data_IF_401505539071
#
_entry.id   IF_401505539071
#
_cell.length_a   1.000
_cell.length_b   1.000
_cell.length_c   1.000
_cell.angle_alpha   90.00
_cell.angle_beta   90.00
_cell.angle_gamma   90.00
#
_symmetry.space_group_name_H-M   'P 1'
#
loop_
_entity.id
_entity.type
_entity.pdbx_description
1 polymer ?
#
# COMPACT_ATOMS: atom_id res chain seq x y z
N UNK A 1 6.33 -22.19 -29.85
CA UNK A 1 7.17 -20.97 -29.47
C UNK A 1 6.41 -19.59 -29.64
N UNK A 2 5.86 -19.14 -28.34
CA UNK A 2 5.30 -17.62 -28.49
C UNK A 2 4.65 -17.80 -26.82
N UNK A 3 4.83 -17.06 -25.75
CA UNK A 3 5.54 -15.62 -25.54
C UNK A 3 5.97 -16.12 -24.26
N UNK A 4 6.69 -16.63 -23.68
CA UNK A 4 7.94 -16.39 -22.40
C UNK A 4 8.37 -14.60 -22.94
N UNK A 5 7.38 -13.81 -22.91
CA UNK A 5 8.07 -12.08 -23.31
C UNK A 5 7.97 -11.85 -21.57
N UNK A 6 9.27 -12.50 -21.08
CA UNK A 6 9.49 -11.26 -19.88
C UNK A 6 8.42 -10.78 -18.80
N UNK A 7 8.90 -11.49 -17.25
CA UNK A 7 8.46 -10.82 -16.16
C UNK A 7 8.82 -9.44 -15.90
N UNK A 8 8.79 -8.73 -16.34
CA UNK A 8 10.07 -7.20 -16.40
C UNK A 8 9.18 -5.89 -17.18
N UNK A 9 8.07 -6.08 -17.22
CA UNK A 9 7.08 -4.68 -17.63
C UNK A 9 6.49 -4.33 -16.24
N UNK A 10 7.03 -3.40 -15.70
CA UNK A 10 6.43 -2.93 -14.53
C UNK A 10 4.83 -2.74 -15.02
N UNK A 11 3.19 -2.94 -14.50
CA UNK A 11 2.69 -2.62 -15.41
C UNK A 11 2.30 -1.12 -14.97
N UNK A 12 1.52 -0.63 -16.20
CA UNK A 12 1.05 0.66 -16.00
C UNK A 12 0.15 1.03 -14.89
N UNK A 13 -0.56 0.26 -14.41
CA UNK A 13 -1.72 0.35 -13.21
C UNK A 13 -0.80 0.30 -11.98
N UNK A 14 0.41 -0.09 -11.80
CA UNK A 14 1.73 0.02 -10.90
C UNK A 14 2.27 1.54 -10.97
N UNK A 15 2.45 2.15 -11.72
CA UNK A 15 3.44 3.27 -12.20
C UNK A 15 1.86 4.11 -12.27
N UNK A 16 0.75 4.13 -12.60
CA UNK A 16 -0.58 5.14 -11.99
C UNK A 16 -0.37 5.33 -10.68
N UNK A 17 -0.63 3.97 -9.79
CA UNK A 17 -0.81 4.05 -8.57
C UNK A 17 0.25 4.36 -7.75
N UNK A 18 1.35 4.27 -7.64
CA UNK A 18 2.97 4.78 -7.66
C UNK A 18 2.80 6.89 -7.25
N UNK A 19 2.14 7.09 -8.90
CA UNK A 19 1.70 8.27 -8.99
C UNK A 19 0.71 8.90 -8.25
N UNK A 20 -0.81 8.87 -8.34
CA UNK A 20 -1.47 9.20 -7.39
C UNK A 20 -1.14 9.01 -5.90
N UNK A 21 -0.54 7.56 -5.52
CA UNK A 21 -0.20 7.74 -3.77
C UNK A 21 0.89 8.95 -4.03
N UNK A 22 1.52 9.33 -4.51
CA UNK A 22 2.71 11.08 -4.26
C UNK A 22 1.60 11.80 -4.44
N UNK A 23 0.83 12.23 -5.58
CA UNK A 23 -0.03 13.62 -6.14
C UNK A 23 -1.20 13.33 -4.96
N UNK A 24 -1.64 12.88 -4.30
CA UNK A 24 -3.14 12.40 -3.33
C UNK A 24 -2.16 12.23 -1.91
N UNK A 25 -0.80 12.31 -1.80
CA UNK A 25 -0.11 11.99 -0.17
C UNK A 25 -0.48 13.01 1.02
N UNK A 26 -1.02 14.19 0.79
CA UNK A 26 -1.35 14.42 1.87
C UNK A 26 -2.72 13.99 2.01
N UNK A 27 -3.80 13.79 1.32
CA UNK A 27 -5.35 13.37 1.96
C UNK A 27 -4.91 12.11 2.05
N UNK A 28 -3.96 11.02 1.39
CA UNK A 28 -3.77 9.85 2.16
C UNK A 28 -2.97 9.58 3.68
N UNK A 29 -2.16 10.60 3.73
CA UNK A 29 -1.64 11.03 5.09
C UNK A 29 -2.57 11.36 6.61
N UNK A 30 -3.89 12.24 5.95
CA UNK A 30 -5.30 12.68 6.65
C UNK A 30 -5.53 11.66 7.24
N UNK A 31 -6.32 10.45 6.11
CA UNK A 31 -6.77 9.44 6.28
C UNK A 31 -5.94 8.85 7.04
N UNK A 32 -5.06 8.20 7.47
CA UNK A 32 -4.06 7.71 7.54
C UNK A 32 -4.19 7.68 9.12
N UNK A 33 -4.03 9.04 9.22
CA UNK A 33 -3.72 9.88 10.64
C UNK A 33 -4.66 9.56 11.70
N UNK A 34 -5.85 9.87 11.59
CA UNK A 34 -7.40 9.31 11.40
C UNK A 34 -7.20 8.07 11.68
N UNK A 35 -7.11 7.16 11.02
CA UNK A 35 -6.97 5.76 11.53
C UNK A 35 -5.78 5.46 12.46
N UNK A 36 -5.06 5.71 12.31
CA UNK A 36 -4.07 5.76 13.46
C UNK A 36 -4.40 6.29 14.75
N UNK A 37 -5.29 7.40 14.76
CA UNK A 37 -5.78 8.29 15.83
C UNK A 37 -6.62 7.22 16.69
N UNK A 38 -7.39 6.68 16.37
CA UNK A 38 -8.59 5.65 16.84
C UNK A 38 -7.77 4.62 17.55
N UNK A 39 -6.45 4.00 16.56
CA UNK A 39 -6.15 2.58 16.87
C UNK A 39 -5.84 3.20 18.22
N UNK A 40 -4.35 4.45 18.44
CA UNK A 40 -3.97 4.54 19.53
C UNK A 40 -4.86 4.77 20.40
N UNK A 41 -6.17 4.75 20.49
CA UNK A 41 -7.01 5.07 21.76
C UNK A 41 -7.55 3.76 21.89
N UNK A 42 -7.05 2.59 21.18
CA UNK A 42 -7.46 1.37 21.99
C UNK A 42 -8.71 0.84 20.73
N UNK A 43 -8.94 1.30 19.88
CA UNK A 43 -10.19 0.97 19.08
C UNK A 43 -9.82 0.27 17.64
N UNK A 44 -10.51 -0.73 17.41
CA UNK A 44 -10.60 -1.79 16.44
C UNK A 44 -11.00 -0.74 15.35
N UNK A 45 -9.96 -0.59 14.10
CA UNK A 45 -9.97 0.19 12.75
C UNK A 45 -9.91 -0.86 11.56
N UNK A 46 -10.86 -1.84 11.79
CA UNK A 46 -10.93 -2.96 10.79
C UNK A 46 -12.10 -2.29 9.81
N UNK A 47 -12.90 -1.55 10.13
CA UNK A 47 -14.08 -0.98 9.80
C UNK A 47 -13.27 -0.05 8.60
N UNK A 48 -13.17 1.30 9.40
CA UNK A 48 -11.73 2.03 8.22
C UNK A 48 -10.90 1.66 7.66
N UNK A 49 -10.44 0.51 7.67
CA UNK A 49 -9.41 -0.16 6.87
C UNK A 49 -10.02 -0.55 5.38
N UNK A 50 -11.50 -1.15 6.04
CA UNK A 50 -12.43 -1.59 4.78
C UNK A 50 -12.82 -0.74 4.06
N UNK A 51 -13.23 0.31 4.39
CA UNK A 51 -13.84 1.81 3.90
C UNK A 51 -12.62 2.65 2.63
N UNK A 52 -11.64 2.73 3.79
CA UNK A 52 -10.27 3.15 2.80
C UNK A 52 -9.77 2.50 1.41
N UNK A 53 -10.11 0.39 2.03
CA UNK A 53 -9.72 -0.12 0.77
C UNK A 53 -10.61 -0.17 -0.44
N UNK A 54 -12.47 0.36 0.24
CA UNK A 54 -13.40 -0.09 -0.95
C UNK A 54 -13.30 1.22 -1.69
N UNK A 55 -12.70 2.17 -1.15
CA UNK A 55 -12.62 3.79 -1.95
C UNK A 55 -11.06 3.67 -2.86
N UNK A 56 -10.02 3.55 -2.04
CA UNK A 56 -8.81 3.37 -3.03
C UNK A 56 -8.03 2.16 -2.97
N UNK A 57 -8.58 1.30 -3.44
CA UNK A 57 -8.33 -0.38 -3.77
C UNK A 57 -6.78 -0.50 -4.13
N UNK A 58 -6.20 -0.40 -5.37
CA UNK A 58 -4.59 0.12 -5.76
C UNK A 58 -4.27 0.78 -4.58
N UNK A 59 -4.17 1.64 -4.58
CA UNK A 59 -3.38 2.03 -2.76
C UNK A 59 -3.14 1.66 -1.62
N UNK A 60 -4.09 1.21 -1.44
CA UNK A 60 -4.37 0.56 0.13
C UNK A 60 -3.54 -1.13 -0.54
N UNK A 61 -3.72 -1.94 -1.98
CA UNK A 61 -2.89 -2.70 -2.04
C UNK A 61 -1.26 -2.50 -2.32
N UNK A 62 -0.55 -0.81 -2.96
CA UNK A 62 0.40 -0.25 -2.65
C UNK A 62 0.95 -0.47 -0.85
N UNK A 63 -0.37 -0.06 -0.27
CA UNK A 63 0.15 0.28 1.22
C UNK A 63 0.86 -1.24 1.98
N UNK A 64 -0.03 -2.05 1.83
CA UNK A 64 0.01 -3.43 2.29
C UNK A 64 1.43 -3.95 1.54
N UNK A 65 2.02 -3.37 0.44
CA UNK A 65 3.02 -4.14 -0.47
C UNK A 65 4.44 -3.35 0.86
N UNK A 66 4.17 -2.24 1.16
CA UNK A 66 4.99 -1.25 1.81
C UNK A 66 5.50 -1.69 3.20
N UNK A 67 4.22 -2.63 3.65
CA UNK A 67 4.50 -3.21 5.28
C UNK A 67 4.81 -4.62 4.64
N UNK A 68 4.09 -5.46 4.24
CA UNK A 68 4.07 -6.90 4.10
C UNK A 68 5.43 -7.62 2.58
N UNK A 69 5.07 -6.96 1.82
CA UNK A 69 6.09 -7.23 0.32
C UNK A 69 7.46 -6.00 0.42
N UNK A 70 7.71 -5.75 1.26
CA UNK A 70 9.11 -4.96 1.17
C UNK A 70 10.07 -4.97 -0.02
N UNK A 71 10.48 -6.01 0.07
CA UNK A 71 11.63 -6.88 -0.66
C UNK A 71 10.88 -6.70 -2.18
N UNK A 72 9.99 -7.37 -2.98
CA UNK A 72 9.19 -7.42 -3.76
C UNK A 72 9.29 -5.88 -4.26
N UNK A 73 7.84 -4.90 -3.70
CA UNK A 73 7.96 -3.61 -3.78
C UNK A 73 9.35 -2.77 -4.27
N UNK A 74 10.49 -2.62 -3.48
CA UNK A 74 11.76 -2.40 -3.54
C UNK A 74 12.48 -2.79 -5.02
N UNK A 75 12.25 -4.21 -5.64
CA UNK A 75 12.53 -4.37 -7.13
C UNK A 75 11.69 -3.59 -7.83
N UNK A 76 10.45 -3.89 -7.73
CA UNK A 76 9.48 -3.22 -8.84
C UNK A 76 9.46 -1.46 -8.81
N UNK A 77 10.30 -0.86 -7.69
CA UNK A 77 10.11 0.65 -7.72
C UNK A 77 11.34 0.67 -8.56
N UNK A 78 12.48 -0.19 -8.26
CA UNK A 78 13.85 -0.08 -8.74
C UNK A 78 13.35 -0.34 -10.87
N UNK A 79 12.80 -1.51 -10.63
CA UNK A 79 12.67 -2.01 -12.40
C UNK A 79 12.06 -0.73 -13.00
N UNK A 80 11.17 0.24 -12.35
CA UNK A 80 10.25 1.53 -12.92
C UNK A 80 10.83 2.68 -12.95
N UNK A 81 12.14 2.37 -12.49
CA UNK A 81 12.75 3.60 -12.44
C UNK A 81 12.48 4.61 -11.68
N UNK A 82 11.58 4.02 -10.90
CA UNK A 82 10.71 5.77 -9.86
C UNK A 82 11.52 6.52 -9.33
N UNK A 83 11.40 7.87 -9.15
CA UNK A 83 11.96 9.18 -8.88
C UNK A 83 11.91 8.88 -7.10
N UNK A 84 13.35 9.49 -6.63
CA UNK A 84 13.94 9.84 -5.54
C UNK A 84 12.71 10.39 -4.37
N UNK A 85 11.84 11.03 -5.24
CA UNK A 85 10.68 12.31 -4.22
C UNK A 85 9.64 10.77 -3.79
N UNK A 86 8.80 10.51 -4.99
CA UNK A 86 8.21 9.51 -5.01
C UNK A 86 8.27 8.15 -3.88
N UNK A 87 9.88 7.81 -3.60
CA UNK A 87 10.36 7.01 -3.14
C UNK A 87 10.48 7.43 -1.28
N UNK A 88 10.72 8.67 -1.61
CA UNK A 88 10.72 9.05 -0.12
C UNK A 88 9.57 8.96 0.37
N UNK A 89 8.69 9.48 -0.23
CA UNK A 89 7.13 9.51 0.09
C UNK A 89 6.48 8.27 0.76
N UNK A 90 7.05 7.31 -0.20
CA UNK A 90 6.66 6.09 0.60
C UNK A 90 7.33 5.70 1.61
N UNK A 91 8.56 6.30 1.72
CA UNK A 91 9.11 5.69 3.28
C UNK A 91 9.05 6.26 4.37
N UNK A 92 8.19 7.84 4.01
CA UNK A 92 7.63 8.83 5.07
C UNK A 92 6.36 8.01 5.76
N UNK A 93 5.50 7.43 4.36
CA UNK A 93 4.34 6.63 5.00
C UNK A 93 4.52 5.41 5.87
N UNK A 94 6.14 4.92 5.29
CA UNK A 94 6.25 3.57 6.01
C UNK A 94 6.39 4.10 7.20
N UNK A 95 7.35 4.88 7.62
CA UNK A 95 8.08 5.39 9.13
C UNK A 95 6.73 5.59 10.00
N UNK A 96 5.94 6.56 9.48
CA UNK A 96 4.96 7.20 9.96
C UNK A 96 3.98 6.32 10.91
N UNK A 97 3.48 5.13 9.70
CA UNK A 97 2.68 4.26 10.31
C UNK A 97 2.67 2.89 10.60
N UNK A 98 4.15 2.41 10.38
CA UNK A 98 4.83 1.11 11.06
C UNK A 98 4.06 0.67 12.25
N UNK A 99 3.64 1.49 13.05
CA UNK A 99 2.54 0.86 14.48
C UNK A 99 1.16 0.33 14.06
N UNK A 100 0.51 0.90 12.85
CA UNK A 100 -0.78 0.23 12.67
C UNK A 100 -0.17 -0.56 11.10
N UNK A 101 0.98 -1.11 10.96
CA UNK A 101 1.31 -2.06 10.27
C UNK A 101 0.97 -3.83 10.37
N UNK A 102 0.61 -4.12 11.48
CA UNK A 102 0.15 -5.70 11.91
C UNK A 102 -1.26 -5.46 11.68
N UNK A 103 -2.16 -4.31 11.79
CA UNK A 103 -3.41 -4.36 11.93
C UNK A 103 -3.86 -4.32 10.14
N UNK A 104 -3.09 -3.93 9.50
CA UNK A 104 -2.71 -3.79 8.12
C UNK A 104 -2.62 -4.96 7.67
N UNK A 105 -1.88 -5.75 8.16
CA UNK A 105 -1.61 -6.97 7.72
C UNK A 105 -2.85 -8.04 8.15
N UNK A 106 -3.26 -7.74 9.58
CA UNK A 106 -4.43 -8.90 9.77
C UNK A 106 -6.13 -8.69 8.77
N UNK A 107 -5.95 -7.38 8.97
CA UNK A 107 -7.26 -6.98 7.62
C UNK A 107 -6.90 -7.78 6.56
N UNK A 108 -5.59 -7.41 6.03
CA UNK A 108 -5.36 -8.22 4.81
C UNK A 108 -5.87 -10.23 4.75
N UNK A 109 -4.80 -10.38 5.82
CA UNK A 109 -5.40 -11.83 6.37
C UNK A 109 -6.88 -12.30 6.12
N UNK A 110 -7.84 -11.34 7.14
CA UNK A 110 -8.57 -11.44 7.12
C UNK A 110 -9.78 -11.50 5.66
N UNK A 111 -9.26 -10.37 5.47
CA UNK A 111 -10.30 -10.02 4.06
C UNK A 111 -9.73 -10.72 2.64
N UNK A 112 -8.57 -11.15 2.74
CA UNK A 112 -8.13 -11.55 1.87
C UNK A 112 -7.44 -13.40 1.24
N UNK A 113 -7.35 -13.52 2.53
CA UNK A 113 -7.02 -15.31 3.23
C UNK A 113 -8.25 -15.97 3.40
N UNK A 114 -9.88 -15.31 3.27
CA UNK A 114 -10.86 -15.93 3.10
C UNK A 114 -11.60 -16.46 1.52
N UNK A 115 -10.37 -15.92 0.90
CA UNK A 115 -10.64 -16.16 -0.41
C UNK A 115 -10.59 -17.61 -0.74
N UNK A 116 -9.99 -18.45 -0.62
CA UNK A 116 -9.15 -19.58 -0.45
C UNK A 116 -10.99 -20.65 -0.18
N UNK A 117 -11.90 -20.57 -0.94
CA UNK A 117 -12.99 -21.59 -0.85
C UNK A 117 -12.58 -22.54 -2.32
#
# INVERSE_FOLDING_TARGET
>A
MTEETNEREVSEIFLKTVDTFYKESSTIFEEFDAIRENYLKGENIMDELHEFRLKRASIFTLIDGIFHKEVDLADKLDKAEIGKEKRAKIQEFKTRFADIADEINLYVIRELGVGSR
#
